data_IF_489806405720
#
_entry.id   IF_489806405720
#
_cell.length_a   1.000
_cell.length_b   1.000
_cell.length_c   1.000
_cell.angle_alpha   90.00
_cell.angle_beta   90.00
_cell.angle_gamma   90.00
#
_symmetry.space_group_name_H-M   'P 1'
#
loop_
_entity.id
_entity.type
_entity.pdbx_description
1 polymer ?
#
# COMPACT_ATOMS: atom_id res chain seq x y z
N UNK A 1 12.04 17.95 15.21
CA UNK A 1 11.68 17.17 15.78
C UNK A 1 11.40 15.81 14.78
N UNK A 2 11.58 15.15 14.27
CA UNK A 2 11.11 14.13 13.74
C UNK A 2 10.17 12.48 14.67
N UNK A 3 9.02 12.47 14.14
CA UNK A 3 8.06 11.79 14.62
C UNK A 3 7.78 10.49 14.25
N UNK A 4 8.60 9.12 15.08
CA UNK A 4 8.35 7.89 13.78
C UNK A 4 7.10 7.93 13.42
N UNK A 5 6.75 7.58 12.36
CA UNK A 5 5.84 6.90 11.82
C UNK A 5 4.70 6.22 12.39
N UNK A 6 5.58 4.97 12.86
CA UNK A 6 4.39 4.04 14.05
C UNK A 6 3.69 4.81 15.28
N UNK A 7 4.49 5.98 15.35
CA UNK A 7 3.40 6.89 16.88
C UNK A 7 2.17 7.13 16.32
N UNK A 8 2.35 7.65 14.82
CA UNK A 8 0.32 7.61 14.45
C UNK A 8 -0.78 6.73 14.52
N UNK A 9 -0.28 5.62 14.20
CA UNK A 9 -0.78 4.34 14.58
C UNK A 9 -1.92 3.97 15.72
N UNK A 10 -1.14 4.53 16.58
CA UNK A 10 -2.14 4.83 18.15
C UNK A 10 -2.98 5.85 18.00
N UNK A 11 -2.93 7.12 17.30
CA UNK A 11 -4.03 7.77 17.44
C UNK A 11 -5.26 7.48 16.93
N UNK A 12 -5.47 6.53 16.29
CA UNK A 12 -6.77 6.02 15.80
C UNK A 12 -7.26 4.85 16.51
N UNK A 13 -8.33 5.00 17.07
CA UNK A 13 -8.66 4.09 18.38
C UNK A 13 -9.70 2.88 17.26
N UNK A 14 -9.79 2.84 16.05
CA UNK A 14 -9.96 2.31 15.13
C UNK A 14 -9.02 1.53 14.53
N UNK A 15 -9.10 -0.05 14.82
CA UNK A 15 -7.97 -0.59 14.10
C UNK A 15 -8.21 -0.44 12.65
N UNK A 16 -7.24 -0.13 12.04
CA UNK A 16 -7.00 -0.24 10.58
C UNK A 16 -7.69 -0.90 10.22
N UNK A 17 -8.44 -0.96 8.70
CA UNK A 17 -9.31 -2.17 8.27
C UNK A 17 -8.35 -2.67 6.83
N UNK A 18 -7.46 -3.60 7.81
CA UNK A 18 -7.37 -4.53 7.07
C UNK A 18 -8.22 -5.51 6.47
N UNK A 19 -8.63 -5.73 4.89
CA UNK A 19 -7.78 -6.14 4.32
C UNK A 19 -8.12 -5.63 2.75
N UNK A 20 -9.08 -4.65 2.50
CA UNK A 20 -9.34 -4.67 1.30
C UNK A 20 -9.40 -3.41 0.37
N UNK A 21 -8.16 -2.70 0.63
CA UNK A 21 -7.97 -1.14 0.12
C UNK A 21 -7.97 -1.65 -1.28
N UNK A 22 -8.70 -3.01 -1.82
CA UNK A 22 -9.32 -2.76 -4.22
C UNK A 22 -9.53 -1.02 -4.20
N UNK A 23 -8.28 -0.74 -4.81
CA UNK A 23 -9.04 0.61 -5.78
C UNK A 23 -9.80 -0.18 -6.37
N UNK A 24 -11.00 0.45 -6.86
CA UNK A 24 -12.03 -0.15 -7.85
C UNK A 24 -10.92 0.08 -9.49
N UNK A 25 -11.37 -0.75 -10.23
CA UNK A 25 -10.27 -1.02 -11.20
C UNK A 25 -10.31 0.12 -12.25
N UNK A 26 -11.74 0.90 -12.23
CA UNK A 26 -12.02 1.85 -13.28
C UNK A 26 -11.11 3.31 -12.02
N UNK A 27 -11.20 3.34 -11.22
CA UNK A 27 -10.20 4.50 -10.68
C UNK A 27 -9.07 4.29 -11.09
N UNK A 28 -8.14 2.75 -10.72
CA UNK A 28 -6.91 2.87 -11.14
C UNK A 28 -6.79 2.87 -12.69
N UNK A 29 -7.57 1.74 -13.48
CA UNK A 29 -7.33 2.30 -14.55
C UNK A 29 -7.29 4.06 -15.53
N UNK A 30 -7.57 4.89 -14.26
CA UNK A 30 -7.80 6.24 -14.79
C UNK A 30 -6.54 7.23 -14.18
N UNK A 31 -5.95 6.43 -13.22
CA UNK A 31 -5.00 7.01 -12.36
C UNK A 31 -3.69 6.52 -13.24
N UNK A 32 -3.50 5.89 -13.67
CA UNK A 32 -2.56 5.13 -14.66
C UNK A 32 -2.01 5.94 -15.99
N UNK A 33 -3.25 6.55 -16.37
CA UNK A 33 -3.17 6.96 -17.53
C UNK A 33 -1.82 8.50 -17.10
N UNK A 34 -2.55 8.61 -15.68
CA UNK A 34 -1.64 10.32 -15.33
C UNK A 34 -0.10 9.27 -15.03
N UNK A 35 0.22 8.78 -15.25
CA UNK A 35 1.52 8.24 -14.62
C UNK A 35 2.52 8.50 -15.65
N UNK A 36 4.08 9.12 -15.30
CA UNK A 36 5.19 9.32 -16.19
C UNK A 36 5.36 8.44 -16.77
N UNK A 37 5.82 7.88 -17.94
CA UNK A 37 6.03 7.54 -19.69
C UNK A 37 7.14 6.42 -18.90
N UNK A 38 8.01 6.56 -17.48
CA UNK A 38 9.58 6.17 -16.85
C UNK A 38 8.65 5.41 -15.18
N UNK A 39 7.31 5.40 -14.80
CA UNK A 39 7.09 5.00 -14.21
C UNK A 39 6.50 3.31 -14.84
N UNK A 40 7.54 2.44 -14.12
CA UNK A 40 7.16 0.93 -14.40
C UNK A 40 6.16 0.58 -13.04
N UNK A 41 5.70 -0.37 -13.14
CA UNK A 41 4.66 -1.03 -11.84
C UNK A 41 5.65 -2.28 -11.64
N UNK A 42 5.93 -2.24 -10.13
CA UNK A 42 6.30 -3.31 -9.68
C UNK A 42 5.60 -4.65 -9.69
N UNK A 43 6.59 -5.40 -10.55
CA UNK A 43 6.21 -6.73 -11.02
C UNK A 43 6.35 -7.98 -9.72
N UNK A 44 5.81 -8.96 -10.17
CA UNK A 44 5.67 -9.66 -9.09
C UNK A 44 7.46 -10.29 -8.62
N UNK A 45 8.01 -9.83 -9.20
CA UNK A 45 9.48 -10.46 -9.06
C UNK A 45 9.68 -8.98 -7.74
N UNK A 46 9.45 -8.02 -8.50
CA UNK A 46 9.56 -6.68 -7.11
C UNK A 46 9.13 -7.15 -5.84
N UNK A 47 7.78 -7.25 -6.17
CA UNK A 47 6.74 -7.40 -4.58
C UNK A 47 6.84 -8.74 -3.95
N UNK A 48 7.49 -9.82 -4.86
CA UNK A 48 7.78 -11.23 -3.44
C UNK A 48 8.25 -10.96 -2.42
N UNK A 49 9.26 -10.41 -2.43
CA UNK A 49 10.39 -10.08 -0.98
C UNK A 49 9.45 -9.10 -0.12
N UNK A 50 8.68 -8.50 -0.40
CA UNK A 50 7.67 -7.31 0.20
C UNK A 50 6.41 -7.83 1.05
N UNK A 51 6.12 -9.13 0.01
CA UNK A 51 4.76 -9.74 0.30
C UNK A 51 5.15 -10.61 1.51
N UNK A 52 6.60 -11.33 1.19
CA UNK A 52 6.85 -12.14 2.26
C UNK A 52 7.44 -11.75 3.33
N UNK A 53 7.30 -10.16 3.75
CA UNK A 53 7.98 -9.80 5.31
C UNK A 53 6.71 -9.56 5.72
N UNK A 54 5.38 -9.71 5.30
CA UNK A 54 3.89 -9.22 6.10
C UNK A 54 3.88 -9.96 6.75
N UNK A 55 3.87 -10.11 8.19
CA UNK A 55 3.32 -11.07 9.05
C UNK A 55 1.79 -11.51 8.64
N UNK A 56 1.87 -12.90 8.67
CA UNK A 56 0.48 -13.13 8.90
C UNK A 56 0.00 -12.94 9.89
N UNK A 57 -1.58 -12.41 9.89
CA UNK A 57 -2.61 -11.87 10.63
C UNK A 57 -3.47 -13.65 11.11
N UNK A 58 -2.84 -13.85 12.22
CA UNK A 58 -3.85 -14.59 13.13
C UNK A 58 -4.84 -14.54 13.63
#
# INVERSE_FOLDING_TARGET
MQIPGRLYSNLFTTPPSEADVHVESKIWNELIRYLPPVYTLPDDEVLAPIVSQIPSAD
#
